data_IF_623198386399
#
_entry.id   IF_623198386399
#
_cell.length_a   1.000
_cell.length_b   1.000
_cell.length_c   1.000
_cell.angle_alpha   90.00
_cell.angle_beta   90.00
_cell.angle_gamma   90.00
#
_symmetry.space_group_name_H-M   'P 1'
#
loop_
_entity.id
_entity.type
_entity.pdbx_description
1 polymer ?
#
# COMPACT_ATOMS: atom_id res chain seq x y z
N UNK A 1 22.30 26.73 -15.48
CA UNK A 1 22.09 25.97 -16.71
C UNK A 1 22.20 24.37 -16.24
N UNK A 2 20.39 23.82 -16.22
CA UNK A 2 20.52 22.63 -15.88
C UNK A 2 19.62 21.91 -17.18
N UNK A 3 20.77 21.45 -17.71
CA UNK A 3 20.24 21.03 -19.43
C UNK A 3 19.73 19.89 -19.13
N UNK A 4 17.99 19.85 -19.49
CA UNK A 4 17.59 18.38 -20.50
C UNK A 4 17.67 17.41 -20.48
N UNK A 5 17.15 16.42 -19.18
CA UNK A 5 17.11 15.13 -19.06
C UNK A 5 15.80 14.27 -18.65
N UNK A 6 15.07 15.06 -20.33
CA UNK A 6 13.97 14.36 -20.87
C UNK A 6 14.30 12.50 -20.98
N UNK A 7 13.75 11.55 -20.20
CA UNK A 7 14.12 9.95 -20.18
C UNK A 7 13.00 10.06 -21.64
N UNK A 8 13.10 10.03 -22.55
CA UNK A 8 12.43 9.19 -23.21
C UNK A 8 12.36 7.29 -23.74
N UNK A 9 11.68 6.34 -23.40
CA UNK A 9 11.58 5.50 -23.62
C UNK A 9 11.90 4.93 -24.58
N UNK A 10 12.95 4.35 -25.25
CA UNK A 10 13.46 3.76 -26.47
C UNK A 10 12.64 2.62 -26.78
N UNK A 11 11.82 2.82 -28.03
CA UNK A 11 10.86 0.94 -28.50
C UNK A 11 11.97 0.07 -28.75
N UNK A 12 12.81 -0.66 -27.60
CA UNK A 12 13.35 -1.72 -27.87
C UNK A 12 12.59 -3.16 -27.44
N UNK A 13 11.91 -3.97 -28.39
CA UNK A 13 12.15 -5.59 -27.76
C UNK A 13 10.65 -6.09 -27.02
N UNK A 14 9.49 -6.46 -27.80
CA UNK A 14 8.00 -6.64 -26.47
C UNK A 14 8.52 -8.07 -25.74
N UNK A 15 9.88 -8.79 -25.84
CA UNK A 15 9.56 -10.53 -25.63
C UNK A 15 10.44 -10.13 -23.93
N UNK A 16 11.37 -9.50 -23.78
CA UNK A 16 12.08 -9.34 -22.91
C UNK A 16 11.47 -8.92 -21.80
N UNK A 17 10.49 -7.94 -22.00
CA UNK A 17 9.78 -7.13 -20.73
C UNK A 17 8.63 -8.37 -19.99
N UNK A 18 8.51 -9.25 -20.41
CA UNK A 18 7.83 -10.19 -19.82
C UNK A 18 8.22 -10.56 -18.69
N UNK A 19 9.13 -11.22 -18.46
CA UNK A 19 10.05 -12.12 -17.47
C UNK A 19 10.24 -10.62 -16.38
N UNK A 20 11.15 -9.77 -16.63
CA UNK A 20 11.15 -9.01 -16.01
C UNK A 20 10.34 -8.14 -14.83
N UNK A 21 9.33 -7.84 -15.55
CA UNK A 21 7.82 -7.49 -15.21
C UNK A 21 7.20 -8.51 -14.35
N UNK A 22 7.55 -10.11 -14.65
CA UNK A 22 6.68 -11.09 -13.50
C UNK A 22 8.00 -11.00 -11.90
N UNK A 23 9.12 -10.01 -12.20
CA UNK A 23 9.96 -9.85 -10.81
C UNK A 23 9.65 -8.68 -10.23
N UNK A 24 9.38 -7.67 -11.26
CA UNK A 24 8.71 -6.37 -10.93
C UNK A 24 7.28 -6.40 -10.17
N UNK A 25 6.38 -7.09 -10.31
CA UNK A 25 5.08 -7.20 -9.79
C UNK A 25 4.56 -8.07 -9.49
N UNK A 26 5.54 -9.10 -9.10
CA UNK A 26 5.36 -10.34 -8.04
C UNK A 26 4.88 -11.78 -9.15
N UNK A 27 4.35 -13.44 -8.44
CA UNK A 27 3.34 -14.12 -9.32
C UNK A 27 1.81 -13.86 -8.59
N UNK A 28 0.99 -14.20 -9.16
CA UNK A 28 -0.30 -14.73 -8.76
C UNK A 28 -0.09 -14.76 -7.35
N UNK A 29 0.63 -15.49 -6.70
CA UNK A 29 0.75 -16.56 -5.72
C UNK A 29 1.42 -15.48 -4.26
N UNK A 30 1.72 -14.08 -4.83
CA UNK A 30 1.89 -13.30 -3.65
C UNK A 30 0.89 -12.43 -3.45
N UNK A 31 -0.05 -12.38 -4.45
CA UNK A 31 -1.35 -12.13 -4.11
C UNK A 31 -2.22 -12.56 -3.14
N UNK A 32 -2.03 -13.83 -3.05
CA UNK A 32 -2.66 -15.25 -2.08
C UNK A 32 -1.54 -14.79 -0.70
N UNK A 33 -1.15 -14.39 0.06
CA UNK A 33 -0.02 -14.22 0.67
C UNK A 33 -1.16 -13.34 1.96
N UNK A 34 -0.62 -14.02 3.28
CA UNK A 34 -1.49 -13.19 4.22
C UNK A 34 -1.69 -11.82 4.61
N UNK A 35 -2.17 -11.12 5.29
CA UNK A 35 -2.91 -9.72 5.32
C UNK A 35 -2.36 -9.58 7.02
N UNK A 36 -1.59 -10.75 7.59
CA UNK A 36 -1.43 -10.31 9.30
C UNK A 36 -0.03 -10.15 9.01
N UNK A 37 0.52 -9.24 9.90
CA UNK A 37 2.24 -9.52 9.51
C UNK A 37 2.81 -10.99 10.47
N UNK A 38 3.90 -10.87 9.42
CA UNK A 38 4.97 -12.14 9.93
C UNK A 38 6.09 -11.74 9.54
N UNK A 39 7.05 -13.01 10.14
CA UNK A 39 8.88 -12.76 10.40
C UNK A 39 9.69 -13.33 9.30
N UNK A 40 9.99 -13.04 8.19
CA UNK A 40 11.20 -13.94 7.33
C UNK A 40 12.29 -14.41 7.96
N UNK A 41 12.65 -15.20 7.99
CA UNK A 41 13.77 -16.13 8.18
C UNK A 41 14.86 -16.30 7.80
N UNK A 42 15.58 -14.86 7.10
CA UNK A 42 16.42 -14.85 6.25
C UNK A 42 17.77 -15.75 6.64
N UNK A 43 18.83 -15.42 5.58
CA UNK A 43 19.85 -16.33 5.77
C UNK A 43 20.70 -16.22 6.91
N UNK A 44 21.23 -16.88 7.60
CA UNK A 44 22.20 -16.55 9.17
C UNK A 44 20.79 -16.40 10.13
N UNK A 45 21.30 -15.67 10.85
CA UNK A 45 20.35 -15.11 12.47
C UNK A 45 19.32 -14.22 11.72
N UNK A 46 19.77 -13.69 10.78
CA UNK A 46 18.49 -12.54 10.31
C UNK A 46 17.05 -12.30 9.92
N UNK A 47 16.26 -11.77 11.21
CA UNK A 47 14.98 -11.72 10.96
C UNK A 47 14.38 -10.25 10.05
N UNK A 48 12.72 -10.63 9.14
CA UNK A 48 12.56 -9.44 8.52
C UNK A 48 11.08 -9.38 9.54
N UNK A 49 10.48 -8.57 9.64
CA UNK A 49 9.33 -8.15 9.96
C UNK A 49 8.66 -7.56 9.00
N UNK A 50 7.77 -7.98 7.98
CA UNK A 50 6.75 -8.31 6.81
C UNK A 50 5.54 -7.22 7.70
N UNK A 51 5.13 -5.88 7.60
CA UNK A 51 3.35 -5.67 7.91
C UNK A 51 2.77 -5.63 6.36
N UNK A 52 2.23 -5.68 6.13
CA UNK A 52 1.56 -6.10 4.65
C UNK A 52 0.94 -5.02 4.01
N UNK A 53 0.64 -4.09 3.25
CA UNK A 53 0.03 -3.09 2.64
C UNK A 53 -1.66 -3.72 2.98
N UNK A 54 -2.44 -2.77 2.96
CA UNK A 54 -3.70 -3.43 3.40
C UNK A 54 -5.04 -3.57 1.89
N UNK A 55 -5.30 -4.83 1.85
CA UNK A 55 -6.09 -5.25 0.99
C UNK A 55 -7.44 -5.74 1.52
N UNK A 56 -8.73 -5.52 1.02
CA UNK A 56 -10.08 -6.33 1.30
C UNK A 56 -9.78 -7.55 1.27
N UNK A 57 -9.87 -8.54 2.89
CA UNK A 57 -10.06 -9.94 3.27
C UNK A 57 -10.92 -10.64 2.19
N UNK A 58 -10.93 -11.47 1.41
CA UNK A 58 -11.51 -12.37 0.39
C UNK A 58 -11.50 -11.45 -1.09
N UNK A 59 -11.42 -10.39 -1.32
CA UNK A 59 -11.31 -10.04 -2.74
C UNK A 59 -10.07 -9.68 -3.16
N UNK A 60 -8.99 -9.04 -2.17
CA UNK A 60 -7.63 -8.54 -2.29
C UNK A 60 -7.49 -7.46 -2.79
N UNK A 61 -8.98 -6.77 -3.21
CA UNK A 61 -9.00 -5.24 -3.88
C UNK A 61 -7.93 -4.23 -2.46
N UNK A 62 -7.25 -3.64 -3.12
CA UNK A 62 -6.49 -2.20 -2.35
C UNK A 62 -7.21 -1.22 -1.92
N UNK A 63 -7.09 -0.91 -0.36
CA UNK A 63 -7.88 -0.13 0.45
C UNK A 63 -7.01 1.24 0.79
N UNK A 64 -7.16 2.15 -0.09
CA UNK A 64 -6.12 3.29 0.60
C UNK A 64 -6.88 4.67 -0.34
N UNK A 65 -6.66 5.94 0.13
CA UNK A 65 -7.72 7.21 -0.03
C UNK A 65 -7.43 7.48 -1.19
N UNK A 66 -6.52 7.70 -2.52
CA UNK A 66 -6.99 7.47 -3.34
C UNK A 66 -8.22 6.70 -4.38
N UNK A 67 -8.39 5.52 -3.55
CA UNK A 67 -9.51 4.79 -4.29
C UNK A 67 -10.83 5.57 -3.77
N UNK A 68 -10.88 5.92 -2.34
CA UNK A 68 -11.83 6.39 -1.69
C UNK A 68 -12.39 7.67 -2.48
N UNK A 69 -11.17 8.22 -3.19
CA UNK A 69 -11.33 9.79 -3.30
C UNK A 69 -12.13 9.72 -5.05
N UNK A 70 -11.97 8.41 -5.79
CA UNK A 70 -12.29 8.44 -6.74
C UNK A 70 -13.26 7.88 -6.65
N UNK A 71 -13.76 7.12 -5.81
CA UNK A 71 -15.44 6.23 -5.41
C UNK A 71 -16.32 7.72 -5.07
N UNK A 72 -15.63 8.77 -4.02
CA UNK A 72 -16.48 10.25 -4.25
C UNK A 72 -17.21 10.83 -4.94
N UNK A 73 -16.71 10.16 -6.11
CA UNK A 73 -17.42 11.32 -7.64
C UNK A 73 -18.07 10.48 -8.05
N UNK A 74 -18.55 9.18 -7.45
CA UNK A 74 -20.17 8.73 -7.60
C UNK A 74 -20.92 8.85 -6.64
N UNK A 75 -20.34 9.90 -5.20
CA UNK A 75 -20.79 9.99 -4.42
C UNK A 75 -20.40 9.96 -3.14
N UNK A 76 -20.41 10.92 -2.09
CA UNK A 76 -19.56 10.76 -0.85
C UNK A 76 -19.56 9.55 0.06
N UNK A 77 -21.06 9.75 0.27
CA UNK A 77 -21.80 8.87 1.28
C UNK A 77 -21.64 6.72 0.36
N UNK A 78 -21.30 7.06 -0.46
CA UNK A 78 -21.01 5.52 -1.24
C UNK A 78 -19.97 5.32 -0.32
N UNK A 79 -18.82 6.20 -0.97
CA UNK A 79 -17.39 5.85 -0.48
C UNK A 79 -17.24 5.46 0.90
N UNK A 80 -17.44 6.48 1.98
CA UNK A 80 -17.89 6.29 3.19
C UNK A 80 -18.25 5.16 3.92
N UNK A 81 -19.73 4.76 3.13
CA UNK A 81 -20.40 3.60 3.28
C UNK A 81 -19.11 2.16 3.47
N UNK A 82 -18.86 2.04 1.74
CA UNK A 82 -17.91 1.02 1.21
C UNK A 82 -17.28 1.01 2.27
N UNK A 83 -16.23 1.98 2.40
CA UNK A 83 -14.94 1.73 3.38
C UNK A 83 -15.45 1.69 4.66
N UNK A 84 -16.60 1.96 5.30
CA UNK A 84 -17.26 1.42 6.66
C UNK A 84 -17.33 -0.20 6.32
N UNK A 85 -17.90 -0.88 5.26
CA UNK A 85 -17.86 -2.33 4.79
C UNK A 85 -16.60 -2.89 5.07
N UNK A 86 -15.66 -2.47 4.77
CA UNK A 86 -14.12 -2.92 4.55
C UNK A 86 -13.81 -3.06 5.63
N UNK A 87 -13.72 -1.91 6.82
CA UNK A 87 -13.44 -1.72 8.28
C UNK A 87 -13.89 -2.97 9.09
N UNK A 88 -15.32 -2.80 8.68
CA UNK A 88 -16.02 -3.82 9.34
C UNK A 88 -15.60 -5.47 9.12
N UNK A 89 -15.88 -6.08 7.74
CA UNK A 89 -14.91 -7.14 7.17
C UNK A 89 -13.44 -7.60 8.10
N UNK A 90 -12.75 -6.06 7.86
CA UNK A 90 -11.39 -6.77 8.40
C UNK A 90 -11.36 -7.03 9.78
N UNK A 91 -12.45 -6.22 10.49
CA UNK A 91 -12.87 -6.84 12.30
C UNK A 91 -12.69 -7.87 12.60
N UNK A 92 -13.89 -8.70 11.62
CA UNK A 92 -14.73 -9.65 11.70
C UNK A 92 -13.22 -10.80 11.18
N UNK A 93 -12.73 -10.73 10.44
CA UNK A 93 -11.75 -11.57 9.67
C UNK A 93 -10.12 -11.34 10.85
N UNK A 94 -9.94 -10.80 11.89
CA UNK A 94 -9.30 -10.06 12.51
C UNK A 94 -7.64 -9.61 11.54
N UNK A 95 -7.76 -9.07 10.09
CA UNK A 95 -7.11 -8.63 9.67
C UNK A 95 -6.50 -6.92 10.11
N UNK A 96 -5.25 -6.66 9.96
CA UNK A 96 -5.27 -5.33 10.68
C UNK A 96 -5.12 -4.23 9.09
N UNK A 97 -5.29 -2.85 9.12
CA UNK A 97 -5.19 -1.45 8.41
C UNK A 97 -3.41 -0.88 8.44
N UNK A 98 -3.18 -0.92 7.23
CA UNK A 98 -2.10 -0.13 7.08
C UNK A 98 -2.66 0.61 5.94
N UNK A 99 -2.87 2.00 5.97
CA UNK A 99 -3.79 2.72 5.11
C UNK A 99 -2.39 3.89 4.60
N UNK A 100 -2.39 3.65 3.43
CA UNK A 100 -1.35 4.29 2.55
C UNK A 100 -1.56 5.64 1.99
N UNK A 101 -1.21 6.46 2.11
CA UNK A 101 -1.13 8.37 1.80
C UNK A 101 -0.20 8.23 0.90
N UNK A 102 -0.77 9.08 -0.39
CA UNK A 102 0.11 9.36 -1.39
C UNK A 102 0.20 11.17 -1.15
N UNK A 103 1.19 11.75 -1.63
CA UNK A 103 1.36 13.36 -1.41
C UNK A 103 -0.36 14.15 -2.55
N UNK A 104 -0.52 13.15 -3.75
CA UNK A 104 -1.77 13.59 -4.30
C UNK A 104 -3.03 13.40 -3.88
N UNK A 105 -2.98 12.52 -2.74
CA UNK A 105 -4.17 12.59 -2.16
C UNK A 105 -4.48 13.83 -1.33
N UNK A 106 -3.64 14.94 -1.00
CA UNK A 106 -4.09 16.34 -0.53
C UNK A 106 -3.38 17.52 -1.84
N UNK A 107 -2.96 17.58 -2.75
CA UNK A 107 -3.08 18.21 -3.96
C UNK A 107 -4.09 18.17 -5.08
N UNK A 108 -4.45 19.21 -5.42
CA UNK A 108 -5.24 19.97 -6.74
C UNK A 108 -4.16 19.84 -7.92
N UNK A 109 -4.95 20.10 -8.87
CA UNK A 109 -4.54 20.63 -10.11
C UNK A 109 -3.93 22.18 -10.42
N UNK A 110 -4.50 23.10 -9.32
CA UNK A 110 -4.11 23.98 -9.15
C UNK A 110 -2.60 24.55 -8.63
N UNK A 111 -2.32 23.61 -7.94
CA UNK A 111 -0.99 23.44 -6.83
C UNK A 111 -0.01 22.82 -7.77
N UNK A 112 -0.56 21.62 -8.83
CA UNK A 112 0.40 21.38 -9.82
C UNK A 112 -0.33 20.72 -11.15
N UNK A 113 -0.54 21.88 -12.12
CA UNK A 113 -0.53 21.60 -13.20
C UNK A 113 0.06 20.52 -14.07
N UNK A 114 0.78 20.24 -13.82
CA UNK A 114 1.52 18.91 -14.42
C UNK A 114 1.15 17.63 -14.12
N UNK A 115 0.53 17.11 -12.98
CA UNK A 115 0.05 16.03 -12.57
C UNK A 115 -1.26 15.91 -12.67
N UNK A 116 -1.99 16.83 -13.00
CA UNK A 116 -3.52 16.81 -13.58
C UNK A 116 -4.19 15.59 -13.86
N UNK A 117 -3.17 14.84 -15.09
CA UNK A 117 -3.91 13.37 -15.25
C UNK A 117 -3.82 12.54 -14.01
N UNK A 118 -3.36 12.67 -12.95
CA UNK A 118 -3.54 11.85 -11.90
C UNK A 118 -5.31 11.67 -11.52
N UNK A 119 -5.77 10.59 -11.01
CA UNK A 119 -6.98 10.61 -10.59
C UNK A 119 -7.36 11.22 -9.24
N UNK A 120 -8.38 12.10 -9.21
CA UNK A 120 -8.66 12.98 -8.11
C UNK A 120 -7.90 14.39 -8.42
N UNK A 121 -7.27 14.76 -9.16
CA UNK A 121 -6.80 15.65 -9.09
C UNK A 121 -7.62 17.85 -9.59
N UNK A 122 -9.02 16.65 -10.05
CA UNK A 122 -10.20 17.60 -10.13
C UNK A 122 -10.86 18.18 -9.29
N UNK A 123 -10.27 17.16 -7.53
CA UNK A 123 -11.11 17.43 -6.77
C UNK A 123 -10.38 18.44 -5.98
N UNK A 124 -10.77 19.69 -5.62
CA UNK A 124 -10.90 20.74 -4.81
C UNK A 124 -9.95 20.21 -3.77
N UNK A 125 -8.50 20.90 -2.87
CA UNK A 125 -8.07 20.23 -1.95
C UNK A 125 -9.03 20.59 -0.31
N UNK A 126 -9.35 21.32 -0.35
CA UNK A 126 -10.53 21.46 0.99
C UNK A 126 -11.19 20.30 0.77
N UNK A 127 -12.51 19.81 -0.34
CA UNK A 127 -12.79 18.70 -0.11
C UNK A 127 -12.20 17.66 0.00
N UNK A 128 -10.91 17.48 -0.47
CA UNK A 128 -10.28 16.17 0.15
C UNK A 128 -9.45 16.33 1.34
N UNK A 129 -9.32 17.57 2.15
CA UNK A 129 -8.85 17.57 3.53
C UNK A 129 -10.17 16.94 3.98
N UNK A 130 -11.44 17.77 3.89
CA UNK A 130 -12.55 17.01 4.59
C UNK A 130 -13.07 15.92 4.44
N UNK A 131 -13.22 15.34 3.66
CA UNK A 131 -13.07 14.01 3.16
C UNK A 131 -12.62 12.88 4.00
N UNK A 132 -10.67 13.14 4.05
CA UNK A 132 -9.98 12.74 4.72
C UNK A 132 -10.14 12.75 5.92
N UNK A 133 -10.68 13.58 6.57
CA UNK A 133 -10.87 13.82 8.44
C UNK A 133 -12.48 12.86 8.52
N UNK A 134 -13.27 12.82 7.70
CA UNK A 134 -14.29 11.87 7.29
C UNK A 134 -13.62 10.42 7.75
N UNK A 135 -12.67 10.36 6.86
CA UNK A 135 -12.58 8.86 6.71
C UNK A 135 -10.99 8.46 8.21
N UNK A 136 -10.51 9.32 8.76
CA UNK A 136 -9.76 9.16 9.96
C UNK A 136 -10.94 8.96 10.84
N UNK A 137 -12.15 9.30 10.88
CA UNK A 137 -13.11 9.82 11.89
C UNK A 137 -13.67 7.94 11.76
N UNK A 138 -14.00 7.36 10.76
CA UNK A 138 -14.42 6.17 10.69
C UNK A 138 -13.08 4.86 10.72
N UNK A 139 -11.68 5.64 10.67
CA UNK A 139 -10.84 4.45 10.96
C UNK A 139 -10.68 4.39 12.75
N UNK A 140 -10.79 5.43 13.01
CA UNK A 140 -10.72 5.28 15.09
C UNK A 140 -11.59 5.08 15.45
N UNK A 141 -12.89 5.12 14.68
CA UNK A 141 -14.24 3.79 15.24
C UNK A 141 -13.65 2.48 14.94
N UNK A 142 -13.11 2.10 14.52
CA UNK A 142 -12.70 0.37 14.66
C UNK A 142 -11.04 0.10 15.11
N UNK A 143 -10.53 0.93 14.61
CA UNK A 143 -9.01 0.59 14.46
C UNK A 143 -8.18 1.85 15.48
N UNK A 144 -7.21 1.68 16.26
CA UNK A 144 -6.32 2.35 16.57
C UNK A 144 -5.15 3.14 16.08
N UNK A 145 -5.36 4.56 15.14
CA UNK A 145 -4.20 4.60 14.49
C UNK A 145 -3.02 4.62 14.90
N UNK A 146 -1.56 4.71 14.39
CA UNK A 146 -0.25 3.86 14.91
C UNK A 146 0.78 4.42 14.68
N UNK A 147 2.19 4.91 14.79
CA UNK A 147 2.57 4.63 13.37
C UNK A 147 2.74 3.24 13.29
N UNK A 148 3.75 2.93 11.95
CA UNK A 148 4.60 1.92 11.35
C UNK A 148 5.49 1.15 12.23
N UNK A 149 6.50 2.32 12.78
CA UNK A 149 7.20 1.66 14.24
C UNK A 149 6.86 1.35 14.89
N UNK A 150 5.81 2.06 15.40
CA UNK A 150 5.00 1.90 17.15
C UNK A 150 4.32 0.28 16.87
N UNK A 151 3.51 0.46 15.69
CA UNK A 151 2.79 -1.27 15.20
C UNK A 151 3.76 -2.48 15.62
N UNK A 152 5.07 -2.23 14.83
CA UNK A 152 6.29 -2.91 14.74
C UNK A 152 6.85 -3.39 16.07
N UNK A 153 6.81 -2.73 17.04
CA UNK A 153 7.27 -2.40 18.11
C UNK A 153 6.05 -3.60 19.06
N UNK A 154 4.98 -2.91 19.13
CA UNK A 154 3.52 -3.76 19.81
C UNK A 154 3.73 -5.42 19.44
N UNK A 155 4.26 -5.35 18.20
CA UNK A 155 4.01 -7.01 17.63
C UNK A 155 5.37 -7.52 18.07
N UNK A 156 6.47 -6.84 18.71
CA UNK A 156 7.26 -8.04 19.35
C UNK A 156 7.37 -8.06 20.78
N UNK A 157 6.36 -7.69 20.85
CA UNK A 157 6.38 -7.86 22.83
C UNK A 157 5.83 -8.91 22.91
N UNK A 158 6.56 -9.41 24.57
CA UNK A 158 6.84 -10.71 24.98
C UNK A 158 5.22 -11.16 25.62
N UNK A 159 4.03 -10.37 25.57
CA UNK A 159 2.79 -10.24 26.48
C UNK A 159 2.03 -10.85 24.86
N UNK A 160 2.33 -10.61 23.79
CA UNK A 160 1.08 -11.12 22.91
C UNK A 160 1.90 -12.29 21.90
N UNK A 161 0.62 -12.97 21.07
CA UNK A 161 0.60 -14.38 20.09
C UNK A 161 2.12 -13.48 19.18
N UNK A 162 3.24 -14.83 19.37
CA UNK A 162 4.12 -15.02 18.43
C UNK A 162 3.97 -14.55 17.18
N UNK A 163 3.97 -13.77 16.52
CA UNK A 163 4.20 -13.41 14.87
C UNK A 163 4.78 -14.34 14.12
N UNK A 164 3.97 -15.32 13.22
CA UNK A 164 4.16 -16.50 12.41
C UNK A 164 5.28 -16.38 11.52
N UNK A 165 6.42 -17.51 11.98
CA UNK A 165 7.33 -16.98 11.08
C UNK A 165 7.40 -17.62 9.53
N UNK A 166 8.20 -17.33 8.64
CA UNK A 166 8.18 -17.47 7.40
C UNK A 166 9.61 -17.92 7.62
N UNK A 167 9.93 -18.36 6.32
CA UNK A 167 11.58 -19.29 5.67
C UNK A 167 11.43 -18.19 4.27
N UNK A 168 12.77 -17.73 4.12
CA UNK A 168 12.46 -17.38 2.38
C UNK A 168 12.58 -18.43 1.46
N UNK A 169 11.60 -18.14 0.64
CA UNK A 169 11.86 -19.80 -0.34
C UNK A 169 13.48 -19.26 -0.78
N UNK A 170 14.33 -20.46 -0.90
CA UNK A 170 15.56 -20.63 -1.58
C UNK A 170 15.33 -20.49 -3.17
N UNK A 171 15.79 -19.25 -3.47
CA UNK A 171 15.34 -19.12 -4.64
C UNK A 171 16.01 -17.38 -5.65
N UNK A 172 15.47 -16.75 -4.60
CA UNK A 172 15.99 -15.08 -5.11
C UNK A 172 17.12 -14.87 -4.52
N UNK A 173 18.14 -15.39 -5.72
CA UNK A 173 19.36 -15.00 -5.85
C UNK A 173 19.54 -13.05 -6.06
N UNK A 174 19.51 -12.97 -5.02
CA UNK A 174 20.06 -10.88 -4.87
C UNK A 174 22.10 -11.19 -5.07
N UNK A 175 22.14 -11.22 -6.76
CA UNK A 175 23.44 -11.04 -6.95
C UNK A 175 23.76 -9.41 -6.54
N UNK A 176 25.03 -9.35 -5.83
CA UNK A 176 25.24 -8.37 -5.13
C UNK A 176 26.00 -8.05 -6.85
N UNK A 177 25.93 -7.15 -7.08
CA UNK A 177 26.56 -6.53 -8.19
C UNK A 177 27.83 -5.97 -7.39
N UNK A 178 28.98 -6.49 -7.25
CA UNK A 178 30.38 -6.09 -6.93
C UNK A 178 30.74 -4.71 -7.77
N UNK A 179 30.71 -3.66 -7.15
CA UNK A 179 31.32 -2.64 -8.28
C UNK A 179 32.79 -2.64 -7.97
N UNK A 180 33.12 -2.29 -9.14
CA UNK A 180 34.93 -2.29 -9.37
C UNK A 180 35.09 -1.45 -10.12
#
# INVERSE_FOLDING_TARGET
PWGDCIILPSPGCQASRKEERKILFGGIGEGLRPLYPYVWLCSGERRLLEIPVTTLPVFKVPVHLSYLLYLSRFGEGIALSFFQQALRLMRMTGSGLSFLLHPLDFLDAQRCPELSFFPGMDLNEAFKADFFSKVIRLIRRYFRPVSLDHYARLLQRSDRPPVPLRTVPVGGSLRQKREE
#
